data_IF_327554585389
#
_entry.id   IF_327554585389
#
_cell.length_a   1.000
_cell.length_b   1.000
_cell.length_c   1.000
_cell.angle_alpha   90.00
_cell.angle_beta   90.00
_cell.angle_gamma   90.00
#
_symmetry.space_group_name_H-M   'P 1'
#
loop_
_entity.id
_entity.type
_entity.pdbx_description
1 polymer ?
#
# COMPACT_ATOMS: atom_id res chain seq x y z
N UNK A 1 -9.37 7.31 29.27
CA UNK A 1 -9.00 6.97 30.10
C UNK A 1 -7.32 6.53 29.92
N UNK A 2 -6.31 6.72 29.44
CA UNK A 2 -5.18 7.03 29.28
C UNK A 2 -4.70 5.92 30.10
N UNK A 3 -4.65 5.14 29.15
CA UNK A 3 -3.55 3.92 30.73
C UNK A 3 -2.06 3.87 30.48
N UNK A 4 -1.43 4.86 30.65
CA UNK A 4 0.35 4.95 30.78
C UNK A 4 0.84 3.74 31.43
N UNK A 5 2.19 3.30 30.44
CA UNK A 5 2.58 1.64 31.33
C UNK A 5 3.60 2.13 32.71
N UNK A 6 3.51 2.37 33.84
CA UNK A 6 4.21 2.73 34.56
C UNK A 6 6.17 2.09 34.39
N UNK A 7 5.92 1.13 33.99
CA UNK A 7 7.59 0.26 33.65
C UNK A 7 8.28 1.25 32.35
N UNK A 8 7.65 1.72 31.79
CA UNK A 8 8.18 2.63 30.50
C UNK A 8 8.75 4.02 30.90
N UNK A 9 9.86 4.91 30.38
CA UNK A 9 10.17 6.46 31.27
C UNK A 9 9.35 6.88 30.41
N UNK A 10 8.42 6.96 29.55
CA UNK A 10 7.21 8.21 28.41
C UNK A 10 6.21 7.78 29.64
N UNK A 11 6.37 6.16 30.10
CA UNK A 11 4.78 6.57 30.57
C UNK A 11 4.82 6.72 32.51
N UNK A 12 5.69 6.51 32.56
CA UNK A 12 5.84 7.32 34.21
C UNK A 12 6.45 8.53 33.91
N UNK A 13 6.83 9.38 33.29
CA UNK A 13 6.23 11.16 32.72
C UNK A 13 4.91 11.67 32.54
N UNK A 14 3.95 10.75 31.85
CA UNK A 14 3.02 11.11 31.52
C UNK A 14 1.88 10.79 33.01
N UNK A 15 1.97 9.80 33.90
CA UNK A 15 1.67 9.42 35.34
C UNK A 15 2.12 11.24 35.99
N UNK A 16 3.51 11.07 36.19
CA UNK A 16 3.96 12.44 37.00
C UNK A 16 3.17 13.85 36.51
N UNK A 17 2.93 14.05 35.21
CA UNK A 17 2.44 15.34 34.30
C UNK A 17 0.65 15.65 34.68
N UNK A 18 -0.20 14.09 34.75
CA UNK A 18 -1.68 14.07 34.86
C UNK A 18 -1.62 14.54 36.50
N UNK A 19 -0.50 13.50 37.23
CA UNK A 19 -0.84 13.91 38.91
C UNK A 19 -0.74 15.79 39.09
N UNK A 20 0.50 16.13 38.63
CA UNK A 20 0.59 17.51 38.51
C UNK A 20 -0.76 18.61 38.67
N UNK A 21 -1.37 18.11 37.40
CA UNK A 21 -2.35 18.86 36.86
C UNK A 21 -3.38 18.14 37.44
N UNK A 22 -3.90 17.22 38.08
CA UNK A 22 -5.06 17.42 39.08
C UNK A 22 -4.54 17.88 40.01
N UNK A 23 -3.77 17.76 41.16
CA UNK A 23 -3.23 18.65 42.02
C UNK A 23 -3.52 20.04 42.19
N UNK A 24 -2.99 20.65 40.90
CA UNK A 24 -3.52 22.28 40.55
C UNK A 24 -4.77 22.36 40.07
N UNK A 25 -5.90 21.22 39.19
CA UNK A 25 -7.40 21.60 39.57
C UNK A 25 -8.35 21.34 40.66
N UNK A 26 -7.73 20.57 41.54
CA UNK A 26 -8.41 20.43 43.22
C UNK A 26 -8.13 21.51 43.79
N UNK A 27 -6.45 22.27 43.66
CA UNK A 27 -6.33 22.91 43.57
C UNK A 27 -7.28 25.04 43.82
N UNK A 28 -7.27 24.72 42.92
CA UNK A 28 -7.55 26.28 41.83
C UNK A 28 -9.43 25.46 41.36
N UNK A 29 -9.92 24.99 41.11
CA UNK A 29 -11.36 24.54 41.12
C UNK A 29 -11.45 24.97 39.69
N UNK A 30 -10.67 25.04 38.85
CA UNK A 30 -10.21 25.31 37.39
C UNK A 30 -8.95 25.12 36.86
N UNK A 31 -8.71 24.89 35.72
CA UNK A 31 -6.87 25.36 35.14
C UNK A 31 -6.80 26.70 34.45
N UNK A 32 -5.95 27.36 35.28
CA UNK A 32 -5.83 28.69 35.27
C UNK A 32 -4.68 28.69 34.32
N UNK A 33 -4.76 29.26 32.97
CA UNK A 33 -4.01 28.62 31.61
C UNK A 33 -2.63 29.13 32.02
N UNK A 34 -1.88 30.50 32.86
CA UNK A 34 -0.65 30.44 32.80
C UNK A 34 0.00 29.35 34.31
N UNK A 35 -0.99 28.71 35.07
CA UNK A 35 -0.24 28.00 36.05
C UNK A 35 -0.10 26.43 35.39
N UNK A 36 -0.74 25.94 34.27
CA UNK A 36 -0.56 25.41 33.40
C UNK A 36 0.41 24.89 32.90
N UNK A 37 0.37 26.27 32.06
CA UNK A 37 1.96 26.60 30.99
C UNK A 37 3.07 26.11 31.87
N UNK A 38 2.85 26.83 32.99
CA UNK A 38 4.20 26.49 33.85
C UNK A 38 4.42 25.05 34.43
N UNK A 39 3.41 24.50 34.25
CA UNK A 39 3.77 22.83 34.72
C UNK A 39 4.09 22.34 33.35
N UNK A 40 3.62 22.73 32.09
CA UNK A 40 3.80 21.96 30.70
C UNK A 40 5.05 22.22 30.16
N UNK A 41 5.65 23.59 30.60
CA UNK A 41 7.05 24.00 29.83
C UNK A 41 8.38 23.34 30.46
N UNK A 42 8.31 23.32 32.01
CA UNK A 42 9.82 22.14 32.46
C UNK A 42 9.32 20.85 32.38
N UNK A 43 7.88 20.26 31.85
CA UNK A 43 7.91 18.92 31.67
C UNK A 43 8.12 18.43 30.10
N UNK A 44 8.04 19.61 29.14
CA UNK A 44 8.56 19.81 27.73
C UNK A 44 10.21 19.82 28.05
N UNK A 45 10.55 20.45 28.71
CA UNK A 45 11.88 20.34 28.52
C UNK A 45 12.60 19.50 29.47
N UNK A 46 12.13 18.57 30.50
CA UNK A 46 12.55 17.67 30.98
C UNK A 46 12.42 16.05 30.18
N UNK A 47 11.54 16.38 29.26
CA UNK A 47 11.11 15.09 28.37
C UNK A 47 11.32 15.55 26.83
N UNK A 48 12.55 15.12 25.88
CA UNK A 48 13.03 15.62 24.87
C UNK A 48 12.34 14.33 24.10
N UNK A 49 10.95 14.46 23.76
CA UNK A 49 10.19 13.49 22.96
C UNK A 49 10.95 14.00 21.51
N UNK A 50 11.43 14.51 21.16
CA UNK A 50 12.22 14.91 19.62
C UNK A 50 13.42 14.27 19.21
N UNK A 51 13.69 13.02 20.49
CA UNK A 51 14.59 12.34 19.94
C UNK A 51 14.23 10.56 20.21
N UNK A 52 12.93 10.29 20.21
CA UNK A 52 12.30 9.16 20.15
C UNK A 52 11.53 9.27 18.65
N UNK A 53 12.31 8.71 16.91
CA UNK A 53 12.02 8.91 15.96
C UNK A 53 10.47 8.36 16.12
N UNK A 54 9.37 8.88 16.25
CA UNK A 54 7.82 8.01 15.87
C UNK A 54 7.69 7.53 14.89
N UNK A 55 7.70 6.05 14.99
CA UNK A 55 7.49 5.60 13.53
C UNK A 55 6.83 6.07 11.97
N UNK A 56 7.01 6.53 11.41
CA UNK A 56 6.31 6.95 10.48
C UNK A 56 5.10 5.58 9.67
N UNK A 57 4.26 6.24 9.02
CA UNK A 57 3.55 4.81 8.10
C UNK A 57 3.75 4.89 6.87
N UNK A 58 4.67 4.41 6.52
CA UNK A 58 4.82 4.03 4.50
C UNK A 58 3.88 3.58 4.29
N UNK A 59 3.27 4.32 3.34
CA UNK A 59 2.36 3.74 2.63
C UNK A 59 3.13 3.26 1.07
N UNK A 60 2.77 1.68 0.84
CA UNK A 60 3.15 0.85 -0.46
C UNK A 60 1.91 1.08 -1.03
N UNK A 61 1.72 1.98 -2.07
CA UNK A 61 0.41 2.07 -3.03
C UNK A 61 0.70 0.72 -3.50
N UNK A 62 -1.02 0.31 -3.75
CA UNK A 62 -1.73 -0.54 -3.77
C UNK A 62 -1.11 -0.98 -5.60
N UNK A 63 -0.81 -2.15 -5.31
CA UNK A 63 -0.54 -2.30 -7.14
C UNK A 63 -1.53 -2.24 -7.80
N UNK A 64 -1.64 -1.58 -9.05
CA UNK A 64 -2.73 -1.42 -10.39
C UNK A 64 -3.50 -2.49 -10.24
N UNK A 65 -4.96 -2.28 -9.66
CA UNK A 65 -5.89 -3.65 -10.29
C UNK A 65 -5.56 -4.70 -11.69
N UNK A 66 -5.23 -5.51 -10.60
CA UNK A 66 -4.83 -7.17 -11.96
C UNK A 66 -6.76 -7.10 -12.36
N UNK A 67 -6.96 -7.99 -13.30
CA UNK A 67 -7.98 -8.63 -14.08
C UNK A 67 -8.08 -10.21 -13.51
N UNK A 68 -8.80 -10.78 -12.62
CA UNK A 68 -8.60 -12.34 -12.78
C UNK A 68 -10.06 -12.55 -12.93
N UNK A 69 -10.26 -14.05 -13.47
CA UNK A 69 -11.35 -14.62 -13.82
C UNK A 69 -11.84 -15.40 -12.24
N UNK A 70 -13.08 -15.00 -12.01
CA UNK A 70 -13.43 -15.87 -10.20
C UNK A 70 -14.48 -16.81 -11.22
N UNK A 71 -14.08 -18.83 -11.30
CA UNK A 71 -14.84 -19.58 -10.95
C UNK A 71 -15.31 -19.40 -9.75
N UNK A 72 -16.64 -19.14 -9.25
CA UNK A 72 -17.12 -20.25 -7.78
C UNK A 72 -18.23 -21.00 -8.32
N UNK A 73 -17.97 -22.50 -7.47
CA UNK A 73 -18.99 -23.30 -7.70
C UNK A 73 -19.61 -23.66 -7.01
N UNK A 74 -21.35 -23.94 -6.20
CA UNK A 74 -21.62 -24.52 -5.38
C UNK A 74 -22.61 -26.19 -5.41
N UNK A 75 -22.41 -26.66 -4.66
CA UNK A 75 -23.58 -27.48 -4.40
C UNK A 75 -23.90 -27.80 -2.64
N UNK A 76 -24.95 -28.94 -2.54
CA UNK A 76 -25.10 -29.14 -1.43
C UNK A 76 -24.22 -29.30 -0.36
N UNK A 77 -22.78 -29.98 -0.69
CA UNK A 77 -21.87 -30.18 -0.05
C UNK A 77 -20.43 -29.39 0.53
N UNK A 78 -20.46 -28.74 -1.10
CA UNK A 78 -19.19 -28.12 -1.19
C UNK A 78 -19.53 -26.32 -1.80
N UNK A 79 -18.52 -25.60 -2.11
CA UNK A 79 -18.29 -24.01 -2.12
C UNK A 79 -17.14 -23.97 -2.69
N UNK A 80 -16.83 -24.18 -3.28
CA UNK A 80 -15.56 -23.89 -4.29
C UNK A 80 -15.02 -22.44 -5.32
N UNK A 81 -14.22 -21.92 -4.91
CA UNK A 81 -13.61 -20.35 -5.33
C UNK A 81 -12.33 -20.71 -6.02
N UNK A 82 -12.33 -20.68 -7.52
CA UNK A 82 -11.28 -20.68 -8.42
C UNK A 82 -11.01 -19.67 -8.94
N UNK A 83 -9.61 -19.19 -9.08
CA UNK A 83 -8.83 -17.77 -9.81
C UNK A 83 -8.49 -18.38 -11.09
N UNK A 84 -8.41 -17.78 -12.18
CA UNK A 84 -7.88 -18.07 -13.53
C UNK A 84 -7.25 -16.62 -13.72
N UNK A 85 -6.35 -15.99 -15.23
CA UNK A 85 -5.43 -15.58 -15.66
C UNK A 85 -6.91 -15.46 -16.55
N UNK A 86 -7.82 -16.27 -17.23
CA UNK A 86 -8.42 -15.90 -18.62
C UNK A 86 -9.79 -16.77 -18.83
N UNK A 87 -10.94 -16.21 -18.94
CA UNK A 87 -12.07 -16.68 -19.04
C UNK A 87 -11.92 -18.08 -19.64
N UNK A 88 -11.49 -18.56 -20.84
CA UNK A 88 -10.99 -19.95 -21.21
C UNK A 88 -10.77 -20.71 -20.47
N UNK A 89 -10.06 -20.78 -19.97
CA UNK A 89 -8.76 -21.31 -19.13
C UNK A 89 -9.82 -21.67 -17.55
N UNK A 90 -10.47 -20.51 -17.29
CA UNK A 90 -11.74 -20.97 -16.36
C UNK A 90 -13.26 -21.75 -16.67
N UNK A 91 -13.50 -21.20 -17.71
CA UNK A 91 -15.05 -22.12 -18.78
C UNK A 91 -13.96 -23.66 -18.89
N UNK A 92 -13.09 -24.19 -19.24
CA UNK A 92 -12.71 -25.05 -20.25
C UNK A 92 -12.52 -25.83 -18.17
N UNK A 93 -12.08 -25.45 -17.24
CA UNK A 93 -12.04 -26.00 -15.96
C UNK A 93 -13.31 -26.34 -15.16
N UNK A 94 -14.13 -25.36 -15.79
CA UNK A 94 -15.92 -25.87 -15.41
C UNK A 94 -16.50 -27.05 -16.36
N UNK A 95 -15.98 -26.75 -17.48
CA UNK A 95 -16.53 -28.05 -18.24
C UNK A 95 -16.06 -29.27 -17.80
N UNK A 96 -14.51 -29.49 -17.70
CA UNK A 96 -13.99 -30.44 -16.95
C UNK A 96 -14.72 -30.96 -16.25
N UNK A 97 -15.44 -30.29 -14.67
CA UNK A 97 -16.20 -30.30 -13.92
C UNK A 97 -17.33 -30.83 -14.55
N UNK A 98 -18.15 -30.23 -15.75
CA UNK A 98 -19.45 -31.02 -16.23
C UNK A 98 -19.48 -32.19 -16.26
N UNK A 99 -18.55 -32.22 -17.64
CA UNK A 99 -18.09 -33.64 -18.37
C UNK A 99 -17.93 -34.91 -17.30
N UNK A 100 -17.18 -35.02 -16.33
CA UNK A 100 -17.16 -35.87 -15.04
C UNK A 100 -18.39 -36.31 -14.04
N UNK A 101 -18.96 -34.80 -14.50
CA UNK A 101 -20.71 -34.99 -13.67
C UNK A 101 -21.77 -35.63 -14.91
N UNK A 102 -21.27 -35.47 -16.10
CA UNK A 102 -22.05 -36.06 -17.10
C UNK A 102 -22.92 -37.04 -17.09
N UNK A 103 -22.35 -38.54 -16.67
CA UNK A 103 -23.92 -39.25 -15.85
C UNK A 103 -25.10 -38.84 -14.92
N UNK A 104 -24.74 -37.51 -14.36
CA UNK A 104 -26.15 -37.15 -13.82
C UNK A 104 -27.86 -36.43 -15.06
N UNK A 105 -27.11 -36.35 -15.56
CA UNK A 105 -27.33 -36.32 -16.97
C UNK A 105 -28.12 -36.76 -18.01
N UNK A 106 -28.20 -38.55 -17.81
CA UNK A 106 -28.44 -39.15 -19.30
C UNK A 106 -29.55 -39.60 -18.81
N UNK A 107 -30.61 -39.90 -19.95
CA UNK A 107 -31.93 -40.13 -19.93
C UNK A 107 -32.58 -38.66 -19.96
N UNK A 108 -32.57 -37.46 -19.63
CA UNK A 108 -32.64 -36.49 -19.77
C UNK A 108 -32.98 -35.88 -21.56
N UNK A 109 -34.55 -35.13 -22.16
CA UNK A 109 -34.79 -34.72 -23.02
C UNK A 109 -33.77 -33.31 -23.76
N UNK A 110 -33.25 -33.65 -25.16
CA UNK A 110 -32.21 -32.82 -26.18
C UNK A 110 -31.18 -32.91 -25.10
N UNK A 111 -30.69 -33.96 -24.38
CA UNK A 111 -29.20 -34.41 -23.70
C UNK A 111 -28.47 -35.06 -24.64
N UNK A 112 -27.38 -35.39 -24.84
CA UNK A 112 -26.53 -36.33 -25.81
C UNK A 112 -26.06 -37.35 -25.11
N UNK A 113 -26.21 -38.45 -25.44
CA UNK A 113 -25.46 -39.55 -23.94
C UNK A 113 -24.19 -39.56 -24.00
N UNK A 114 -22.94 -38.42 -24.76
CA UNK A 114 -21.70 -38.39 -24.07
C UNK A 114 -22.03 -36.74 -24.68
N UNK A 115 -20.73 -36.45 -23.33
CA UNK A 115 -20.79 -34.59 -23.38
C UNK A 115 -20.03 -34.21 -24.51
N UNK A 116 -20.51 -32.84 -24.61
CA UNK A 116 -19.81 -32.24 -26.17
C UNK A 116 -18.60 -32.07 -25.65
N UNK A 117 -17.45 -31.52 -26.96
CA UNK A 117 -16.07 -31.26 -26.44
C UNK A 117 -16.19 -29.87 -26.40
N UNK A 118 -17.00 -28.99 -26.92
CA UNK A 118 -17.41 -28.03 -27.18
C UNK A 118 -17.66 -26.83 -25.34
N UNK A 119 -16.27 -26.68 -24.86
CA UNK A 119 -16.83 -26.18 -23.28
C UNK A 119 -17.93 -25.60 -22.52
N UNK A 120 -18.38 -24.42 -24.00
CA UNK A 120 -19.21 -23.67 -23.57
C UNK A 120 -20.98 -24.47 -23.69
N UNK A 121 -21.06 -25.04 -24.47
CA UNK A 121 -22.12 -25.94 -25.44
C UNK A 121 -22.36 -27.06 -23.92
N UNK A 122 -21.16 -27.99 -23.30
CA UNK A 122 -21.07 -28.73 -22.12
C UNK A 122 -22.26 -27.90 -21.19
N UNK A 123 -21.14 -27.02 -20.69
CA UNK A 123 -21.99 -26.43 -19.55
C UNK A 123 -23.20 -25.38 -20.10
N UNK A 124 -23.69 -25.29 -20.69
CA UNK A 124 -25.18 -24.69 -20.86
C UNK A 124 -26.05 -26.03 -21.00
N UNK A 125 -25.53 -27.05 -21.66
CA UNK A 125 -26.60 -28.17 -21.20
C UNK A 125 -27.13 -28.86 -19.57
N UNK A 126 -25.50 -28.56 -19.18
CA UNK A 126 -25.77 -29.26 -17.64
C UNK A 126 -26.24 -27.98 -16.81
N UNK A 127 -26.14 -26.47 -16.86
CA UNK A 127 -26.60 -25.78 -16.10
C UNK A 127 -27.98 -24.99 -16.52
N UNK A 128 -28.02 -24.95 -17.95
CA UNK A 128 -29.29 -24.49 -18.54
C UNK A 128 -30.38 -24.07 -18.00
N UNK A 129 -31.55 -23.37 -18.75
CA UNK A 129 -32.23 -22.45 -18.10
C UNK A 129 -33.47 -23.21 -17.24
N UNK A 130 -33.34 -24.37 -17.77
CA UNK A 130 -34.22 -25.37 -17.09
C UNK A 130 -34.08 -26.10 -15.50
N UNK A 131 -32.72 -25.72 -15.13
CA UNK A 131 -31.70 -26.33 -14.26
C UNK A 131 -31.54 -25.64 -13.35
N UNK A 132 -30.78 -24.17 -13.90
CA UNK A 132 -30.31 -23.06 -12.81
C UNK A 132 -31.69 -22.93 -11.94
N UNK A 133 -32.51 -23.41 -12.18
CA UNK A 133 -33.66 -23.56 -10.79
C UNK A 133 -33.40 -24.87 -10.01
N UNK A 134 -32.32 -25.37 -9.75
CA UNK A 134 -32.11 -26.25 -8.82
C UNK A 134 -31.54 -25.27 -7.91
N UNK A 135 -32.08 -24.86 -6.78
CA UNK A 135 -31.53 -23.94 -5.58
C UNK A 135 -29.99 -24.62 -4.78
N UNK A 136 -29.63 -25.82 -4.74
CA UNK A 136 -28.89 -26.77 -3.72
C UNK A 136 -27.44 -26.59 -5.01
N UNK A 137 -27.48 -26.35 -6.54
CA UNK A 137 -26.38 -26.70 -7.19
C UNK A 137 -26.07 -24.93 -8.35
N UNK A 138 -24.83 -24.74 -8.60
CA UNK A 138 -24.42 -23.73 -9.82
C UNK A 138 -23.04 -23.08 -9.81
N UNK A 139 -22.95 -22.13 -10.42
CA UNK A 139 -21.82 -21.24 -10.96
C UNK A 139 -22.13 -19.94 -10.81
N UNK A 140 -20.66 -19.31 -10.75
CA UNK A 140 -20.83 -17.88 -11.19
C UNK A 140 -19.45 -17.88 -11.57
N UNK A 141 -19.16 -17.42 -12.88
CA UNK A 141 -17.69 -16.90 -13.80
C UNK A 141 -18.20 -15.21 -14.45
N UNK A 142 -17.12 -14.90 -13.48
CA UNK A 142 -17.08 -13.26 -14.08
C UNK A 142 -15.40 -12.74 -13.76
N UNK A 143 -15.44 -11.50 -14.29
CA UNK A 143 -14.03 -11.02 -14.41
C UNK A 143 -14.38 -10.73 -13.34
N UNK A 144 -13.33 -10.21 -12.72
CA UNK A 144 -12.98 -10.14 -11.11
C UNK A 144 -12.14 -8.57 -10.73
N UNK A 145 -12.17 -7.51 -10.70
CA UNK A 145 -10.71 -6.60 -9.98
C UNK A 145 -10.23 -6.62 -9.12
N UNK A 146 -9.24 -7.65 -9.04
CA UNK A 146 -8.42 -8.01 -7.86
C UNK A 146 -7.70 -6.73 -7.70
N UNK A 147 -7.51 -5.98 -6.77
CA UNK A 147 -6.64 -4.65 -6.09
C UNK A 147 -6.32 -5.11 -5.26
N UNK A 148 -5.07 -5.17 -4.97
CA UNK A 148 -4.13 -4.72 -3.72
C UNK A 148 -4.80 -4.38 -2.71
N UNK A 149 -4.59 -4.57 -1.75
CA UNK A 149 -4.54 -3.32 -0.09
C UNK A 149 -3.45 -3.20 -0.22
N UNK A 150 -3.27 -2.09 -0.60
CA UNK A 150 -2.36 -1.02 -0.21
C UNK A 150 -1.84 -1.22 1.49
N UNK A 151 -0.56 -1.63 1.37
CA UNK A 151 -0.22 -1.57 3.04
C UNK A 151 0.08 -0.65 3.48
N UNK A 152 -0.43 -0.34 4.67
CA UNK A 152 0.19 0.42 5.88
C UNK A 152 1.47 -0.27 6.04
N UNK A 153 2.36 0.34 6.65
CA UNK A 153 3.82 -0.60 7.13
C UNK A 153 4.04 0.91 8.10
N UNK A 154 4.54 0.22 9.50
CA UNK A 154 5.44 1.33 10.11
C UNK A 154 6.21 0.90 10.08
N UNK A 155 7.83 1.78 9.93
CA UNK A 155 8.89 2.18 9.43
C UNK A 155 9.54 2.98 10.16
N UNK A 156 10.58 2.86 10.67
CA UNK A 156 11.68 3.74 11.69
C UNK A 156 12.09 4.94 10.91
N UNK A 157 11.55 6.37 11.01
CA UNK A 157 12.17 7.53 10.12
C UNK A 157 13.56 7.73 10.41
N UNK A 158 14.14 7.18 10.90
CA UNK A 158 15.66 7.25 11.27
C UNK A 158 15.82 5.76 10.53
N UNK A 159 15.76 5.57 8.94
CA UNK A 159 16.39 4.61 8.37
C UNK A 159 17.48 4.06 7.91
N UNK A 160 18.01 2.84 8.51
CA UNK A 160 19.15 2.17 8.33
C UNK A 160 19.01 1.30 7.14
N UNK A 161 20.15 0.83 6.41
CA UNK A 161 19.97 0.22 5.39
C UNK A 161 21.03 -0.91 6.62
N UNK A 162 20.40 -2.38 6.38
CA UNK A 162 20.60 -3.60 6.90
C UNK A 162 22.17 -3.33 6.71
N UNK A 163 22.90 -3.97 7.66
CA UNK A 163 24.46 -3.96 8.18
C UNK A 163 25.15 -5.18 7.08
N UNK A 164 26.03 -5.59 6.84
CA UNK A 164 27.11 -6.03 5.64
C UNK A 164 26.71 -7.49 5.96
N UNK A 165 26.68 -8.23 7.59
CA UNK A 165 26.39 -9.46 7.44
C UNK A 165 24.92 -9.83 6.83
N UNK A 166 23.66 -8.92 7.52
CA UNK A 166 22.71 -8.71 7.52
C UNK A 166 22.72 -8.94 5.75
N UNK A 167 23.00 -8.24 4.80
CA UNK A 167 22.79 -8.48 3.58
C UNK A 167 24.04 -9.03 3.10
N UNK A 168 24.71 -10.01 3.89
CA UNK A 168 25.70 -10.74 2.99
C UNK A 168 24.82 -12.40 3.12
N UNK A 169 23.25 -12.27 4.44
CA UNK A 169 22.90 -13.38 4.76
C UNK A 169 21.52 -13.23 3.92
N UNK A 170 21.24 -12.38 3.58
CA UNK A 170 19.87 -12.17 3.09
C UNK A 170 20.34 -12.49 1.51
N UNK A 171 21.48 -12.42 0.73
CA UNK A 171 22.02 -12.86 -0.55
C UNK A 171 22.29 -13.97 -1.10
N UNK A 172 22.55 -14.71 0.71
CA UNK A 172 22.51 -16.79 0.39
C UNK A 172 21.47 -16.94 0.20
N UNK A 173 19.94 -15.91 1.03
CA UNK A 173 18.96 -16.73 0.92
C UNK A 173 18.00 -16.26 -0.04
N UNK A 174 18.75 -15.52 -1.01
CA UNK A 174 17.86 -15.64 -1.87
C UNK A 174 17.64 -16.49 -3.38
N UNK A 175 16.17 -16.14 -3.49
CA UNK A 175 15.60 -17.20 -4.10
C UNK A 175 15.45 -17.11 -5.79
N UNK A 176 15.43 -17.75 -7.00
CA UNK A 176 15.02 -17.66 -8.00
C UNK A 176 13.66 -18.42 -8.32
N UNK A 177 12.75 -17.81 -8.61
CA UNK A 177 11.87 -18.31 -8.97
C UNK A 177 11.15 -18.55 -10.99
N UNK A 178 11.68 -19.30 -11.49
CA UNK A 178 11.57 -19.43 -12.80
C UNK A 178 9.92 -18.76 -13.19
N UNK A 179 9.98 -18.46 -14.74
CA UNK A 179 8.67 -18.63 -14.93
C UNK A 179 8.12 -20.21 -14.87
N UNK A 180 6.80 -20.55 -14.35
CA UNK A 180 5.96 -21.69 -14.69
C UNK A 180 5.01 -21.51 -15.17
N UNK A 181 4.60 -20.74 -15.90
CA UNK A 181 2.97 -20.22 -16.15
C UNK A 181 3.21 -19.11 -16.92
N UNK A 182 1.72 -19.18 -18.35
CA UNK A 182 2.38 -18.50 -19.62
C UNK A 182 1.96 -16.94 -19.58
N UNK A 183 1.83 -16.16 -18.39
CA UNK A 183 1.16 -15.10 -17.67
C UNK A 183 2.22 -14.31 -16.55
N UNK A 184 3.03 -15.46 -15.70
CA UNK A 184 4.02 -14.82 -15.45
C UNK A 184 5.31 -14.84 -15.36
N UNK A 185 5.89 -14.00 -14.69
CA UNK A 185 7.41 -13.26 -14.78
C UNK A 185 8.44 -14.10 -14.09
N UNK A 186 9.72 -14.80 -14.76
CA UNK A 186 10.64 -14.93 -13.93
C UNK A 186 10.82 -14.04 -12.86
N UNK A 187 11.19 -14.13 -11.12
CA UNK A 187 11.68 -13.00 -10.45
C UNK A 187 13.10 -13.91 -9.75
N UNK A 188 13.34 -12.72 -9.21
CA UNK A 188 14.16 -13.23 -7.86
C UNK A 188 14.00 -12.37 -6.95
N UNK A 189 14.02 -13.69 -5.30
CA UNK A 189 13.64 -12.66 -4.48
C UNK A 189 14.79 -12.82 -3.06
N UNK A 190 15.23 -11.51 -2.97
CA UNK A 190 15.82 -10.96 -1.62
C UNK A 190 15.30 -10.12 -0.28
N UNK A 191 15.02 -11.57 0.50
CA UNK A 191 14.64 -10.69 1.72
C UNK A 191 13.01 -10.25 1.59
N UNK A 192 12.18 -10.80 0.86
CA UNK A 192 11.12 -10.93 0.20
C UNK A 192 10.95 -9.74 -0.67
N UNK A 193 11.82 -8.67 -1.42
CA UNK A 193 11.72 -7.75 -2.59
C UNK A 193 12.09 -8.83 -3.97
N UNK A 194 10.80 -8.77 -4.20
CA UNK A 194 10.99 -9.43 -5.73
C UNK A 194 11.24 -8.76 -6.98
N UNK A 195 12.28 -9.18 -7.48
CA UNK A 195 13.13 -8.49 -8.86
C UNK A 195 12.74 -8.81 -10.02
N UNK A 196 11.44 -8.63 -11.10
CA UNK A 196 11.45 -9.00 -12.24
C UNK A 196 12.23 -8.91 -13.29
N UNK A 197 12.80 -9.21 -14.24
CA UNK A 197 13.55 -9.22 -15.14
C UNK A 197 13.57 -9.78 -16.41
N UNK A 198 12.88 -8.81 -17.83
CA UNK A 198 12.12 -9.22 -18.62
C UNK A 198 12.41 -8.62 -19.98
N UNK A 199 12.18 -9.01 -20.80
CA UNK A 199 12.20 -8.21 -22.43
C UNK A 199 10.89 -7.80 -22.47
N UNK A 200 10.58 -6.70 -22.43
CA UNK A 200 9.36 -5.52 -22.87
C UNK A 200 9.65 -5.37 -24.06
N UNK A 201 8.53 -5.87 -24.95
CA UNK A 201 8.62 -5.88 -26.69
C UNK A 201 7.84 -4.63 -27.27
N UNK A 202 6.76 -4.33 -26.19
CA UNK A 202 6.29 -3.09 -26.48
C UNK A 202 6.94 -1.67 -26.65
N UNK A 203 7.95 -1.51 -25.59
CA UNK A 203 9.29 -0.38 -25.39
C UNK A 203 10.38 -0.84 -25.92
N UNK A 204 10.51 -2.05 -26.53
CA UNK A 204 11.93 -2.29 -26.95
C UNK A 204 12.93 -2.23 -25.67
N UNK A 205 13.03 -2.79 -24.26
CA UNK A 205 13.50 -2.40 -23.48
C UNK A 205 14.20 -3.51 -22.79
N UNK A 206 14.89 -3.85 -22.34
CA UNK A 206 15.10 -4.64 -20.65
C UNK A 206 14.26 -3.82 -19.12
N UNK A 207 13.22 -4.75 -18.90
CA UNK A 207 12.32 -3.67 -18.04
C UNK A 207 13.12 -4.89 -16.75
N UNK A 208 13.46 -3.52 -15.38
CA UNK A 208 13.30 -4.15 -14.10
C UNK A 208 11.95 -3.39 -13.30
N UNK A 209 11.48 -4.39 -13.00
CA UNK A 209 10.42 -3.85 -12.06
C UNK A 209 10.52 -4.76 -10.85
N UNK A 210 10.50 -3.87 -9.40
CA UNK A 210 10.74 -4.16 -7.92
C UNK A 210 9.23 -3.86 -7.47
N UNK A 211 8.70 -5.37 -6.83
CA UNK A 211 7.68 -5.54 -5.78
C UNK A 211 8.13 -5.42 -4.58
N UNK A 212 7.12 -5.20 -3.67
CA UNK A 212 7.83 -4.33 -1.91
C UNK A 212 6.43 -5.30 -0.95
N UNK A 213 5.61 -6.02 -1.65
CA UNK A 213 4.27 -6.25 -1.25
C UNK A 213 4.93 -7.22 0.58
N UNK A 214 5.93 -8.75 -0.10
CA UNK A 214 6.30 -8.86 0.71
C UNK A 214 8.06 -8.47 1.61
N UNK A 215 8.48 -7.91 0.84
CA UNK A 215 10.20 -7.10 1.61
C UNK A 215 9.86 -7.22 3.08
N UNK A 216 11.20 -7.08 3.43
CA UNK A 216 11.53 -7.02 4.93
C UNK A 216 11.28 -5.69 5.11
N UNK A 217 10.57 -5.35 6.32
CA UNK A 217 10.01 -3.82 7.04
C UNK A 217 11.60 -2.91 7.45
N UNK A 218 12.34 -4.02 7.64
CA UNK A 218 13.86 -3.05 7.37
C UNK A 218 14.68 -2.85 6.18
N UNK A 219 14.12 -2.98 5.04
CA UNK A 219 14.16 -2.60 3.65
C UNK A 219 13.73 -1.49 3.41
N UNK A 220 12.36 -1.02 3.39
CA UNK A 220 11.45 0.10 3.09
C UNK A 220 11.88 1.27 3.91
N UNK A 221 12.28 2.27 3.10
CA UNK A 221 11.90 3.59 3.38
C UNK A 221 10.97 3.91 4.15
N UNK A 222 10.58 5.22 4.58
CA UNK A 222 9.43 6.30 5.04
C UNK A 222 8.69 6.36 3.60
N UNK A 223 9.39 6.70 2.77
CA UNK A 223 8.73 6.90 1.45
C UNK A 223 7.86 5.77 0.26
N UNK A 224 8.15 4.46 1.13
CA UNK A 224 7.51 3.09 0.67
C UNK A 224 8.52 2.70 -0.20
N UNK A 225 9.68 2.95 -0.84
CA UNK A 225 10.26 2.56 -1.47
C UNK A 225 11.73 1.65 -1.07
N UNK A 226 12.53 0.98 -1.55
CA UNK A 226 13.60 0.43 -1.03
C UNK A 226 14.77 1.26 -1.86
N UNK A 227 16.11 1.12 -1.48
CA UNK A 227 17.18 1.76 -1.34
C UNK A 227 17.48 1.37 -3.30
N UNK A 228 17.85 1.43 -4.32
CA UNK A 228 18.14 0.68 -5.24
C UNK A 228 19.41 1.35 -5.96
N UNK A 229 20.19 0.80 -5.98
CA UNK A 229 21.42 1.26 -7.44
C UNK A 229 21.52 -0.11 -8.48
N UNK A 230 21.30 0.48 -9.73
CA UNK A 230 21.24 -0.60 -11.19
C UNK A 230 22.63 -0.14 -11.99
N UNK A 231 23.55 -1.01 -12.41
CA UNK A 231 25.01 -0.48 -12.74
C UNK A 231 24.47 -1.64 -14.28
N UNK A 232 25.08 -1.08 -15.11
CA UNK A 232 25.16 -1.71 -16.38
C UNK A 232 26.50 -1.83 -16.52
N UNK A 233 26.94 -3.36 -17.11
CA UNK A 233 28.72 -3.56 -16.48
C UNK A 233 29.56 -2.71 -15.29
N UNK A 234 30.06 -1.68 -15.67
CA UNK A 234 30.70 -0.69 -14.90
C UNK A 234 30.32 1.03 -14.63
N UNK A 235 29.20 1.01 -15.66
CA UNK A 235 28.57 1.95 -15.12
C UNK A 235 27.07 2.13 -14.74
N UNK A 236 27.04 3.14 -13.60
CA UNK A 236 26.02 3.40 -12.79
C UNK A 236 25.36 4.08 -13.67
N UNK A 237 23.64 3.60 -13.86
CA UNK A 237 22.87 4.15 -14.72
C UNK A 237 22.00 4.57 -13.60
N UNK A 238 21.74 4.32 -12.55
CA UNK A 238 20.54 4.42 -11.97
C UNK A 238 21.31 4.48 -10.13
N UNK A 239 21.78 5.53 -9.19
CA UNK A 239 21.44 5.37 -7.86
C UNK A 239 20.90 6.13 -6.96
N UNK A 240 20.03 5.56 -6.57
CA UNK A 240 18.96 6.19 -5.58
C UNK A 240 19.53 5.81 -3.86
N UNK A 241 20.82 5.43 -3.31
CA UNK A 241 21.13 4.63 -2.10
C UNK A 241 21.04 6.02 -1.68
N UNK A 242 21.92 7.37 -1.90
CA UNK A 242 22.25 8.48 -0.96
C UNK A 242 21.19 9.43 -1.07
N UNK A 243 19.72 8.87 -1.25
CA UNK A 243 18.42 9.96 -1.55
C UNK A 243 17.85 10.00 -0.17
N UNK A 244 17.77 11.20 0.12
CA UNK A 244 17.41 11.72 1.56
C UNK A 244 15.80 11.99 0.90
N UNK A 245 15.09 10.61 1.02
CA UNK A 245 13.60 10.83 0.17
C UNK A 245 13.04 11.45 -0.32
N UNK A 246 13.34 11.34 -2.02
CA UNK A 246 13.00 12.59 -2.65
C UNK A 246 12.76 11.66 -4.15
N UNK A 247 11.48 12.21 -5.08
CA UNK A 247 10.14 12.26 -4.40
C UNK A 247 9.65 10.97 -5.05
N UNK A 248 8.62 10.61 -4.98
CA UNK A 248 7.15 10.24 -5.24
C UNK A 248 6.47 11.01 -4.79
N UNK A 249 5.07 11.94 -5.77
CA UNK A 249 4.08 13.14 -4.87
C UNK A 249 4.25 12.67 -3.43
N UNK A 250 4.96 13.75 -2.33
CA UNK A 250 4.54 13.69 -1.12
C UNK A 250 3.38 12.94 -1.06
N UNK A 251 2.96 12.19 0.39
CA UNK A 251 1.64 11.58 0.56
C UNK A 251 1.03 12.13 0.95
N UNK A 252 0.70 13.45 0.95
CA UNK A 252 -0.43 15.25 0.96
C UNK A 252 -0.73 14.73 -0.71
N UNK A 253 0.09 14.72 -2.03
CA UNK A 253 -0.65 14.52 -2.88
C UNK A 253 -1.24 13.62 -3.28
N UNK A 254 -0.82 12.25 -2.78
CA UNK A 254 -1.82 11.23 -2.71
C UNK A 254 -3.23 11.09 -2.28
N UNK A 255 -2.84 11.99 -0.84
CA UNK A 255 -3.79 11.91 0.45
C UNK A 255 -5.33 13.06 -0.57
N UNK A 256 -4.32 14.43 -1.00
CA UNK A 256 -4.92 15.02 -1.79
C UNK A 256 -5.97 14.53 -3.52
N UNK A 257 -5.59 13.72 -3.71
CA UNK A 257 -6.17 13.12 -5.07
C UNK A 257 -6.96 12.13 -5.08
N UNK A 258 -6.84 11.56 -3.21
CA UNK A 258 -7.89 10.26 -3.34
C UNK A 258 -9.12 11.12 -2.00
N UNK A 259 -9.12 12.26 -1.78
CA UNK A 259 -9.82 13.35 -1.16
C UNK A 259 -11.26 13.08 -1.50
N UNK A 260 -11.96 13.36 -1.49
CA UNK A 260 -13.24 14.14 -1.37
C UNK A 260 -13.37 16.11 -1.48
N UNK A 261 -13.84 16.62 -1.74
CA UNK A 261 -13.86 17.71 -1.83
C UNK A 261 -13.95 18.48 -0.99
N UNK A 262 -14.71 18.43 0.52
CA UNK A 262 -14.70 18.26 1.81
C UNK A 262 -13.23 18.17 2.82
N UNK A 263 -12.95 17.00 2.27
CA UNK A 263 -11.48 16.28 3.28
C UNK A 263 -10.14 17.03 2.57
N UNK A 264 -10.48 17.30 1.07
CA UNK A 264 -9.30 18.20 0.37
C UNK A 264 -9.16 19.28 0.97
N UNK A 265 -9.69 20.35 1.35
CA UNK A 265 -9.50 21.74 2.12
C UNK A 265 -9.12 21.60 3.20
N UNK A 266 -9.59 20.92 4.02
CA UNK A 266 -9.07 20.34 5.59
C UNK A 266 -7.60 19.85 5.59
N UNK A 267 -7.17 18.81 4.23
CA UNK A 267 -5.95 18.26 4.18
C UNK A 267 -5.17 19.02 3.74
N UNK A 268 -5.64 20.30 2.88
CA UNK A 268 -4.82 20.99 2.76
C UNK A 268 -4.39 22.67 3.87
N UNK A 269 -5.52 23.11 4.59
CA UNK A 269 -5.27 23.72 5.04
C UNK A 269 -4.21 23.62 6.54
N UNK A 270 -4.73 22.01 6.85
CA UNK A 270 -3.41 21.58 7.74
C UNK A 270 -1.98 21.30 6.78
N UNK A 271 -1.71 21.14 6.16
CA UNK A 271 -0.26 21.29 5.18
C UNK A 271 0.18 22.43 4.97
N UNK A 272 -0.55 23.63 4.85
CA UNK A 272 -0.36 24.57 4.62
C UNK A 272 0.16 25.16 6.16
N UNK A 273 -0.65 24.97 7.27
CA UNK A 273 -0.51 25.50 8.48
C UNK A 273 1.19 24.45 9.19
N UNK A 274 1.16 23.44 9.10
CA UNK A 274 2.09 22.40 9.11
C UNK A 274 3.80 22.72 8.57
N UNK A 275 3.33 24.08 7.85
CA UNK A 275 4.62 24.42 6.48
C UNK A 275 4.91 23.58 5.81
N UNK A 276 4.25 22.29 5.74
CA UNK A 276 4.57 21.32 4.40
C UNK A 276 4.48 21.48 2.92
N UNK A 277 3.29 22.58 2.87
CA UNK A 277 3.54 23.66 1.85
C UNK A 277 3.32 24.98 2.09
N UNK A 278 3.34 25.51 0.69
CA UNK A 278 3.17 27.27 0.98
C UNK A 278 2.48 27.73 -0.34
N UNK A 279 1.32 28.54 -0.06
CA UNK A 279 0.69 29.12 -0.86
C UNK A 279 1.00 30.23 -2.36
N UNK A 280 1.42 30.31 -3.06
CA UNK A 280 2.10 31.27 -3.95
C UNK A 280 0.63 32.62 -4.13
N UNK A 281 0.54 33.61 -3.21
CA UNK A 281 -0.14 34.36 -3.47
C UNK A 281 -0.51 35.10 -4.85
N UNK A 282 0.61 34.95 -5.79
CA UNK A 282 0.67 35.23 -7.37
C UNK A 282 -0.28 34.57 -8.59
N UNK A 283 0.53 33.11 -8.49
CA UNK A 283 -0.36 32.39 -8.88
C UNK A 283 -1.36 31.48 -8.59
N UNK A 284 -1.50 31.55 -7.04
CA UNK A 284 -3.05 30.72 -6.51
C UNK A 284 -2.26 29.07 -6.22
N UNK A 285 -0.85 28.89 -7.13
CA UNK A 285 -0.44 27.59 -6.73
C UNK A 285 -0.06 27.45 -5.48
N UNK A 286 -0.11 25.85 -4.82
CA UNK A 286 0.43 25.73 -3.64
C UNK A 286 1.53 24.74 -4.28
N UNK A 287 2.91 25.06 -3.21
CA UNK A 287 4.34 24.47 -3.79
C UNK A 287 4.30 23.82 -2.37
N UNK A 288 5.36 23.06 -2.90
CA UNK A 288 6.36 22.19 -1.50
C UNK A 288 7.37 23.29 -0.40
N UNK A 289 6.50 23.01 0.95
CA UNK A 289 7.55 23.61 2.10
C UNK A 289 8.60 23.14 1.97
N UNK A 290 9.76 22.56 1.10
CA UNK A 290 11.17 22.79 0.74
C UNK A 290 11.19 23.79 -0.55
N UNK A 291 10.49 23.98 -1.26
CA UNK A 291 10.88 24.71 -2.67
C UNK A 291 11.11 26.52 -1.82
N UNK A 292 11.82 26.94 -2.88
CA UNK A 292 12.71 28.11 -2.48
C UNK A 292 12.04 28.91 -3.60
N UNK A 293 11.25 28.40 -4.55
CA UNK A 293 10.07 29.08 -5.78
C UNK A 293 9.02 28.82 -5.84
N UNK A 294 8.30 29.61 -6.40
CA UNK A 294 6.93 29.04 -7.53
C UNK A 294 7.40 28.21 -8.23
N UNK A 295 7.32 26.54 -8.28
CA UNK A 295 7.18 25.55 -9.27
C UNK A 295 5.55 25.18 -9.72
N UNK A 296 4.83 25.88 -9.73
CA UNK A 296 3.35 25.86 -10.28
C UNK A 296 3.73 26.33 -12.10
N UNK A 297 2.74 25.48 -12.65
CA UNK A 297 2.58 25.56 -14.12
C UNK A 297 2.50 27.09 -14.56
N UNK A 298 3.88 27.49 -15.78
CA UNK A 298 4.04 28.99 -16.25
C UNK A 298 5.03 29.64 -15.66
N UNK A 299 5.30 30.68 -15.97
CA UNK A 299 6.87 31.25 -15.77
C UNK A 299 6.82 32.18 -13.91
N UNK A 300 6.21 32.07 -13.20
CA UNK A 300 5.91 32.71 -11.78
C UNK A 300 6.89 32.67 -11.04
N UNK A 301 7.62 31.54 -11.14
CA UNK A 301 9.22 31.28 -10.08
C UNK A 301 9.30 32.65 -8.78
N UNK A 302 8.12 32.85 -8.21
CA UNK A 302 8.31 33.95 -7.51
C UNK A 302 8.94 33.19 -6.03
N UNK A 303 9.55 33.89 -5.15
CA UNK A 303 10.38 33.43 -3.97
C UNK A 303 9.28 32.90 -2.72
N UNK A 304 9.84 31.83 -1.83
CA UNK A 304 8.92 32.11 -0.70
C UNK A 304 8.75 32.44 0.01
N UNK A 305 7.84 32.93 0.46
CA UNK A 305 7.53 34.17 1.53
C UNK A 305 8.55 33.88 2.70
N UNK A 306 9.55 34.39 3.00
CA UNK A 306 9.96 34.65 4.40
C UNK A 306 9.45 34.50 5.45
N UNK A 307 9.24 33.24 6.06
CA UNK A 307 8.52 33.11 7.77
C UNK A 307 8.79 34.71 8.14
N UNK A 308 7.70 35.24 8.33
CA UNK A 308 7.70 36.45 9.08
C UNK A 308 7.86 36.68 10.68
N UNK A 309 8.99 36.44 10.66
CA UNK A 309 9.35 36.38 12.21
C UNK A 309 8.89 37.07 13.00
N UNK A 310 7.45 36.50 13.64
CA UNK A 310 6.41 36.88 14.62
C UNK A 310 7.42 37.33 15.94
N UNK A 311 8.00 38.41 16.02
CA UNK A 311 8.41 39.16 16.73
C UNK A 311 7.45 40.02 17.95
N UNK A 312 7.91 39.17 19.12
CA UNK A 312 6.99 39.69 20.45
C UNK A 312 5.48 39.14 20.42
#
# INVERSE_FOLDING_TARGET
>A
MIIADPTTPAGAAVIELHQQLTELEERAGEWPGADVVSILEPWLERFDFATASAPAVAFIAPRPPGQAWLLRRWDQHENDVLLFTDEVTALAELARHVRSSWANLLGKEDVPDQPPTDDRTAVDLYYGPERSNLPDEGYSLYCATISGSGRARVVPLDFRFPEADACEQANRDATFHPQTDANGLPCTEVDGVLVFVYLDHELGAVRVSIHLDSAAERLVRPDGTVPLRVEVEDTVVLDDSGAEGAPRPPLLDELLNAAEAGQREAIRAAALSAGILWHCRTCHWDNPGAAVCCEGPGPCRKPKPAAEQTAA
#
